data_IF_555873858797
#
_entry.id   IF_555873858797
#
_cell.length_a   1.000
_cell.length_b   1.000
_cell.length_c   1.000
_cell.angle_alpha   90.00
_cell.angle_beta   90.00
_cell.angle_gamma   90.00
#
_symmetry.space_group_name_H-M   'P 1'
#
loop_
_entity.id
_entity.type
_entity.pdbx_description
1 polymer ?
#
# COMPACT_ATOMS: atom_id res chain seq x y z
N UNK A 1 18.78 -20.52 -28.07
CA UNK A 1 18.42 -19.52 -28.16
C UNK A 1 18.04 -18.83 -26.70
N UNK A 2 18.36 -17.56 -26.36
CA UNK A 2 18.31 -17.02 -25.09
C UNK A 2 16.68 -16.49 -25.16
N UNK A 3 16.08 -17.19 -24.27
CA UNK A 3 14.70 -16.49 -24.19
C UNK A 3 15.17 -15.04 -23.47
N UNK A 4 15.32 -14.11 -24.21
CA UNK A 4 15.22 -12.53 -23.32
C UNK A 4 14.09 -12.53 -22.74
N UNK A 5 14.19 -11.82 -21.77
CA UNK A 5 12.65 -11.97 -20.69
C UNK A 5 12.47 -10.31 -21.43
N UNK A 6 11.15 -10.66 -21.74
CA UNK A 6 10.29 -9.26 -22.44
C UNK A 6 10.30 -8.31 -21.60
N UNK A 7 10.35 -8.36 -20.35
CA UNK A 7 10.47 -7.31 -19.03
C UNK A 7 11.79 -6.54 -19.66
N UNK A 8 12.51 -7.14 -20.11
CA UNK A 8 14.22 -6.18 -20.14
C UNK A 8 14.00 -5.11 -21.41
N UNK A 9 13.42 -5.58 -22.39
CA UNK A 9 13.56 -4.99 -23.89
C UNK A 9 12.57 -3.70 -23.61
N UNK A 10 11.55 -3.32 -22.86
CA UNK A 10 11.22 -2.07 -22.68
C UNK A 10 11.62 -1.13 -21.83
N UNK A 11 12.51 -1.64 -21.12
CA UNK A 11 13.52 -0.51 -20.19
C UNK A 11 14.74 0.30 -21.32
N UNK A 12 15.10 -1.29 -22.17
CA UNK A 12 16.33 -0.83 -23.38
C UNK A 12 16.22 0.03 -24.64
N UNK A 13 14.47 0.40 -24.55
CA UNK A 13 14.28 0.98 -25.62
C UNK A 13 13.45 2.45 -25.51
N UNK A 14 13.48 2.67 -23.91
CA UNK A 14 13.35 3.68 -23.64
C UNK A 14 14.52 4.79 -24.47
N UNK A 15 14.58 6.52 -24.32
CA UNK A 15 15.30 7.26 -25.08
C UNK A 15 16.12 7.11 -23.67
N UNK A 16 17.41 7.47 -23.75
CA UNK A 16 18.21 8.21 -23.17
C UNK A 16 17.44 9.52 -22.46
N UNK A 17 16.82 9.45 -21.19
CA UNK A 17 16.17 10.37 -20.60
C UNK A 17 17.11 11.57 -19.86
N UNK A 18 16.97 12.27 -20.90
CA UNK A 18 17.62 13.40 -20.59
C UNK A 18 17.25 14.28 -19.33
N UNK A 19 18.71 14.96 -18.72
CA UNK A 19 17.73 15.71 -17.39
C UNK A 19 17.09 16.68 -17.63
N UNK A 20 16.49 16.98 -19.09
CA UNK A 20 15.41 18.02 -19.50
C UNK A 20 13.84 17.41 -19.15
N UNK A 21 14.20 15.82 -19.59
CA UNK A 21 12.72 14.78 -19.44
C UNK A 21 12.37 14.75 -17.76
N UNK A 22 13.36 14.51 -16.64
CA UNK A 22 13.37 14.37 -15.82
C UNK A 22 13.20 15.58 -15.00
N UNK A 23 13.22 17.11 -15.29
CA UNK A 23 12.71 18.13 -14.77
C UNK A 23 11.02 18.50 -15.32
N UNK A 24 11.08 18.40 -16.31
CA UNK A 24 9.72 18.18 -17.05
C UNK A 24 8.78 17.22 -16.41
N UNK A 25 9.09 16.32 -15.77
CA UNK A 25 8.19 15.44 -15.09
C UNK A 25 8.31 15.75 -14.26
N UNK A 26 9.11 16.14 -12.93
CA UNK A 26 9.60 16.39 -12.05
C UNK A 26 8.16 18.05 -11.83
N UNK A 27 8.41 18.63 -12.72
CA UNK A 27 7.30 19.72 -12.43
C UNK A 27 5.88 19.57 -13.32
N UNK A 28 5.72 18.75 -13.65
CA UNK A 28 4.25 18.60 -14.27
C UNK A 28 3.64 17.23 -13.58
N UNK A 29 4.14 16.22 -13.26
CA UNK A 29 3.81 14.98 -12.02
C UNK A 29 2.47 15.56 -11.28
N UNK A 30 1.65 15.03 -11.35
CA UNK A 30 0.42 15.00 -10.53
C UNK A 30 -0.02 14.06 -9.16
N UNK A 31 -0.58 14.35 -8.27
CA UNK A 31 -1.02 13.08 -7.42
C UNK A 31 -1.72 11.75 -7.83
N UNK A 32 -2.52 12.04 -8.88
CA UNK A 32 -2.95 11.01 -9.49
C UNK A 32 -1.76 10.33 -10.78
N UNK A 33 -1.16 11.28 -11.09
CA UNK A 33 0.27 10.59 -11.80
C UNK A 33 0.80 9.77 -11.04
N UNK A 34 1.15 10.29 -9.62
CA UNK A 34 2.11 9.22 -8.63
C UNK A 34 0.78 8.05 -8.45
N UNK A 35 0.12 8.04 -8.21
CA UNK A 35 -0.40 6.75 -7.52
C UNK A 35 -0.98 5.97 -9.05
N UNK A 36 -1.06 6.47 -10.23
CA UNK A 36 -0.90 5.87 -11.19
C UNK A 36 0.50 4.95 -11.93
N UNK A 37 1.38 5.90 -10.90
CA UNK A 37 2.33 5.24 -11.55
C UNK A 37 3.01 4.37 -10.60
N UNK A 38 2.55 4.40 -9.43
CA UNK A 38 2.64 3.60 -8.38
C UNK A 38 1.55 1.89 -8.13
N UNK A 39 0.83 2.35 -8.80
CA UNK A 39 -0.39 0.73 -9.09
C UNK A 39 0.44 0.71 -10.35
N UNK A 40 1.23 1.42 -11.36
CA UNK A 40 2.07 0.34 -12.19
C UNK A 40 2.99 -0.18 -11.77
N UNK A 41 3.61 0.09 -10.92
CA UNK A 41 4.68 -0.80 -10.51
C UNK A 41 4.51 -1.60 -9.66
N UNK A 42 2.91 -2.14 -9.01
CA UNK A 42 2.85 -3.31 -8.57
C UNK A 42 2.29 -4.53 -9.79
N UNK A 43 1.86 -4.00 -10.58
CA UNK A 43 1.75 -4.65 -12.05
C UNK A 43 2.88 -4.88 -13.06
N UNK A 44 3.66 -4.57 -13.02
CA UNK A 44 4.73 -4.30 -13.63
C UNK A 44 6.11 -4.89 -13.05
N UNK A 45 6.35 -4.83 -11.90
CA UNK A 45 7.80 -4.76 -11.12
C UNK A 45 8.44 -3.29 -11.74
N UNK A 46 9.50 -3.54 -11.43
CA UNK A 46 10.85 -2.45 -11.58
C UNK A 46 11.97 -3.20 -12.09
N UNK A 47 12.98 -2.64 -12.44
CA UNK A 47 14.34 -2.38 -12.82
C UNK A 47 15.12 -3.62 -10.93
N UNK A 48 14.73 -3.22 -10.16
CA UNK A 48 14.34 -3.83 -8.42
C UNK A 48 13.48 -4.76 -8.65
N UNK A 49 12.51 -4.86 -8.84
CA UNK A 49 11.89 -5.77 -7.96
C UNK A 49 10.57 -6.47 -9.07
N UNK A 50 10.04 -7.86 -8.64
CA UNK A 50 9.22 -8.05 -9.19
C UNK A 50 7.90 -7.76 -9.02
N UNK A 51 7.08 -7.87 -9.78
CA UNK A 51 5.06 -7.52 -9.29
C UNK A 51 4.78 -8.09 -8.46
N UNK A 52 3.82 -7.24 -7.45
CA UNK A 52 3.05 -7.17 -6.43
C UNK A 52 1.96 -7.79 -7.02
N UNK A 53 1.55 -7.63 -8.17
CA UNK A 53 0.56 -8.22 -8.27
C UNK A 53 0.46 -8.15 -9.78
N UNK A 54 1.36 -9.63 -10.06
CA UNK A 54 1.35 -9.69 -11.99
C UNK A 54 0.14 -10.28 -12.34
N UNK A 55 0.22 -9.88 -13.61
CA UNK A 55 -1.34 -10.37 -14.21
C UNK A 55 -2.20 -11.02 -13.93
N UNK A 56 -2.31 -12.16 -13.50
CA UNK A 56 -2.90 -13.23 -12.92
C UNK A 56 -3.65 -12.90 -12.01
N UNK A 57 -2.58 -12.23 -10.65
CA UNK A 57 -3.35 -11.61 -9.89
C UNK A 57 -4.20 -10.40 -9.98
N UNK A 58 -3.87 -9.95 -10.88
CA UNK A 58 -4.90 -8.39 -11.35
C UNK A 58 -5.93 -9.00 -11.83
N UNK A 59 -6.01 -10.31 -12.82
CA UNK A 59 -6.91 -10.77 -13.68
C UNK A 59 -8.03 -11.83 -12.89
N UNK A 60 -7.14 -12.19 -11.41
CA UNK A 60 -8.03 -12.89 -10.38
C UNK A 60 -8.85 -11.68 -9.44
N UNK A 61 -8.18 -10.34 -9.42
CA UNK A 61 -8.58 -9.47 -8.78
C UNK A 61 -9.95 -8.86 -9.47
N UNK A 62 -9.78 -8.72 -10.79
CA UNK A 62 -10.99 -8.03 -11.84
C UNK A 62 -12.46 -9.30 -11.65
N UNK A 63 -12.16 -10.05 -12.02
CA UNK A 63 -13.02 -11.42 -11.80
C UNK A 63 -14.03 -11.23 -10.37
N UNK A 64 -12.72 -10.93 -9.43
CA UNK A 64 -13.79 -11.29 -8.24
C UNK A 64 -14.48 -10.01 -7.65
N UNK A 65 -14.22 -8.63 -7.98
CA UNK A 65 -14.69 -7.49 -8.10
C UNK A 65 -15.83 -7.14 -9.07
N UNK A 66 -15.96 -7.75 -10.38
CA UNK A 66 -16.70 -7.51 -11.32
C UNK A 66 -18.34 -7.30 -11.04
N UNK A 67 -18.71 -7.93 -9.86
CA UNK A 67 -20.22 -7.98 -9.34
C UNK A 67 -20.12 -6.24 -8.14
N UNK A 68 -19.09 -5.79 -8.23
CA UNK A 68 -19.49 -4.80 -7.02
C UNK A 68 -19.30 -3.55 -7.92
N UNK A 69 -19.12 -2.99 -9.15
CA UNK A 69 -18.84 -2.16 -9.43
C UNK A 69 -20.35 -1.99 -10.12
N UNK A 70 -20.23 -0.15 -10.13
CA UNK A 70 -22.17 0.53 -10.17
C UNK A 70 -22.16 0.57 -11.24
N UNK A 71 -23.28 0.44 -12.39
CA UNK A 71 -23.23 0.25 -13.43
C UNK A 71 -23.36 1.32 -14.63
N UNK A 72 -23.42 2.38 -13.98
CA UNK A 72 -22.47 4.15 -14.51
C UNK A 72 -21.69 4.80 -14.31
N UNK A 73 -20.28 4.51 -14.02
CA UNK A 73 -19.66 5.17 -13.07
C UNK A 73 -17.77 4.69 -13.03
N UNK A 74 -17.65 3.73 -13.32
CA UNK A 74 -16.55 2.74 -12.84
C UNK A 74 -16.17 2.94 -10.65
N UNK A 75 -16.84 3.08 -10.18
CA UNK A 75 -17.50 3.56 -8.61
C UNK A 75 -17.98 2.41 -7.99
N UNK A 76 -16.96 1.84 -7.30
CA UNK A 76 -17.21 0.59 -5.94
C UNK A 76 -17.99 1.29 -4.82
N UNK A 77 -18.74 1.27 -4.59
CA UNK A 77 -19.46 1.27 -3.32
C UNK A 77 -18.77 0.86 -2.40
N UNK A 78 -18.69 1.10 -1.49
CA UNK A 78 -18.24 0.63 0.18
C UNK A 78 -18.96 -0.22 0.51
N UNK A 79 -20.00 -0.33 0.63
CA UNK A 79 -21.37 -1.13 1.08
C UNK A 79 -21.23 -2.19 0.34
N UNK A 80 -21.03 -2.50 -0.97
CA UNK A 80 -21.18 -3.30 -1.81
C UNK A 80 -20.06 -4.94 -1.70
N UNK A 81 -18.51 -3.71 -1.33
CA UNK A 81 -17.43 -4.32 -0.56
C UNK A 81 -17.68 -5.20 0.76
N UNK A 82 -18.32 -4.37 1.75
CA UNK A 82 -18.83 -5.14 2.96
C UNK A 82 -19.74 -6.48 2.84
N UNK A 83 -20.96 -6.02 1.67
CA UNK A 83 -21.76 -7.50 1.93
C UNK A 83 -21.19 -8.58 1.17
N UNK A 84 -20.19 -8.53 0.00
CA UNK A 84 -19.59 -9.14 -0.23
C UNK A 84 -18.58 -9.87 0.19
N UNK A 85 -17.72 -9.10 1.16
CA UNK A 85 -16.89 -9.40 2.08
C UNK A 85 -18.09 -10.31 3.15
N UNK A 86 -19.14 -10.28 3.85
CA UNK A 86 -20.04 -10.56 4.80
C UNK A 86 -20.48 -12.26 3.75
N UNK A 87 -20.73 -12.02 2.70
CA UNK A 87 -20.98 -13.45 1.88
C UNK A 87 -20.04 -14.24 1.54
N UNK A 88 -18.57 -13.69 1.76
CA UNK A 88 -17.76 -14.95 1.38
C UNK A 88 -17.72 -15.48 2.59
N UNK A 89 -17.69 -14.86 3.36
CA UNK A 89 -17.07 -15.40 4.83
C UNK A 89 -18.04 -15.81 6.05
N UNK A 90 -19.47 -16.48 5.60
CA UNK A 90 -20.54 -16.45 6.23
C UNK A 90 -20.36 -16.56 7.59
N UNK A 91 -19.60 -17.49 7.99
CA UNK A 91 -19.75 -17.64 9.42
C UNK A 91 -18.91 -16.40 10.54
N UNK A 92 -18.54 -15.17 10.06
CA UNK A 92 -18.00 -14.04 10.31
C UNK A 92 -18.85 -12.73 9.72
N UNK A 93 -20.15 -13.06 9.62
CA UNK A 93 -20.50 -12.07 8.77
C UNK A 93 -20.76 -10.98 9.49
N UNK A 94 -21.75 -11.18 11.19
CA UNK A 94 -21.94 -9.98 12.08
C UNK A 94 -20.62 -9.27 12.36
N UNK A 95 -19.62 -10.25 12.37
CA UNK A 95 -18.25 -9.72 13.04
C UNK A 95 -17.56 -8.91 11.94
N UNK A 96 -17.75 -9.02 10.58
CA UNK A 96 -17.40 -7.56 9.31
C UNK A 96 -18.17 -6.80 9.18
N UNK A 97 -19.80 -7.42 9.61
CA UNK A 97 -20.44 -5.81 9.42
C UNK A 97 -20.17 -4.97 10.85
N UNK A 98 -20.43 -5.88 12.05
CA UNK A 98 -19.87 -4.72 13.44
C UNK A 98 -18.37 -3.86 13.24
N UNK A 99 -17.74 -3.76 11.85
CA UNK A 99 -16.29 -3.31 12.15
C UNK A 99 -16.39 -2.56 10.74
N UNK A 100 -17.24 -2.75 10.26
CA UNK A 100 -17.82 -2.18 8.79
C UNK A 100 -17.47 -0.73 8.44
N UNK A 101 -17.26 0.32 10.07
CA UNK A 101 -17.01 1.60 9.50
C UNK A 101 -15.78 1.70 9.62
N UNK A 102 -15.02 1.11 10.19
CA UNK A 102 -13.23 0.91 10.03
C UNK A 102 -12.99 0.60 8.75
N UNK A 103 -13.62 -0.50 8.66
CA UNK A 103 -13.14 -1.21 6.96
C UNK A 103 -13.07 -0.12 6.01
N UNK A 104 -14.42 0.67 5.86
CA UNK A 104 -14.84 1.57 4.72
C UNK A 104 -13.60 2.91 4.95
N UNK A 105 -13.10 3.19 6.22
CA UNK A 105 -12.52 4.01 6.36
C UNK A 105 -11.06 3.54 5.90
N UNK A 106 -10.79 2.72 6.48
CA UNK A 106 -8.90 1.93 5.94
C UNK A 106 -9.09 1.45 4.45
N UNK A 107 -10.58 1.11 3.64
CA UNK A 107 -10.05 1.03 2.25
C UNK A 107 -10.05 2.49 1.89
N UNK A 108 -10.67 3.60 1.92
CA UNK A 108 -11.00 4.59 1.61
C UNK A 108 -9.38 5.88 1.40
N UNK A 109 -8.68 5.69 3.22
CA UNK A 109 -7.39 6.06 3.22
C UNK A 109 -6.12 5.28 2.95
N UNK A 110 -6.13 4.37 2.01
CA UNK A 110 -5.28 3.39 1.22
C UNK A 110 -5.66 3.34 -0.34
N UNK A 111 -7.11 3.80 -0.58
CA UNK A 111 -7.17 4.23 -2.20
C UNK A 111 -6.44 5.53 -1.95
N UNK A 112 -6.32 6.15 -1.38
CA UNK A 112 -6.15 7.68 -1.40
C UNK A 112 -4.39 8.17 -0.62
N UNK A 113 -3.88 7.01 -0.37
CA UNK A 113 -2.54 7.16 -0.15
C UNK A 113 -1.56 7.02 -1.33
N UNK A 114 -0.63 7.81 -1.40
CA UNK A 114 0.01 8.67 -0.06
C UNK A 114 -0.21 9.95 0.04
N UNK A 115 -1.92 10.54 -0.35
CA UNK A 115 -1.89 12.04 -0.40
C UNK A 115 -3.04 12.39 0.39
N UNK A 116 -3.39 13.20 0.94
CA UNK A 116 -4.38 13.74 2.08
C UNK A 116 -5.70 13.97 1.13
N UNK A 117 -5.51 14.39 -0.61
CA UNK A 117 -6.98 14.63 -1.23
C UNK A 117 -7.90 12.80 -1.70
N UNK A 118 -8.97 12.60 -1.20
CA UNK A 118 -9.82 11.31 -1.02
C UNK A 118 -9.58 11.43 -2.93
N UNK A 119 -10.20 10.50 -3.35
CA UNK A 119 -10.25 9.47 -4.66
C UNK A 119 -11.42 8.90 -4.93
N UNK A 120 -12.23 8.97 -5.81
CA UNK A 120 -12.96 7.89 -6.09
C UNK A 120 -12.73 6.63 -5.69
N UNK A 121 -13.44 5.36 -5.30
CA UNK A 121 -12.91 4.50 -5.21
C UNK A 121 -13.09 3.30 -6.57
N UNK A 122 -12.47 3.55 -7.68
CA UNK A 122 -12.24 2.61 -8.97
C UNK A 122 -11.47 1.24 -8.51
N UNK A 123 -11.43 0.77 -9.38
CA UNK A 123 -10.70 -0.79 -9.55
C UNK A 123 -9.44 -0.21 -9.16
N UNK A 124 -8.82 0.10 -9.51
CA UNK A 124 -7.21 0.70 -9.69
C UNK A 124 -7.19 1.18 -7.96
N UNK A 125 -8.31 2.13 -7.38
CA UNK A 125 -8.27 2.54 -6.14
C UNK A 125 -8.31 1.61 -5.20
N UNK A 126 -8.99 0.43 -5.77
CA UNK A 126 -9.15 -0.67 -4.90
C UNK A 126 -8.26 -1.61 -4.57
N UNK A 127 -7.68 -1.68 -5.70
CA UNK A 127 -6.77 -2.88 -5.91
C UNK A 127 -5.08 -2.22 -4.76
N UNK A 128 -5.01 -1.00 -5.54
CA UNK A 128 -3.98 -0.36 -4.68
C UNK A 128 -4.40 -0.23 -2.93
N UNK A 129 -5.23 -0.24 -2.69
CA UNK A 129 -5.80 0.20 -1.21
C UNK A 129 -5.37 -1.48 -0.63
N UNK A 130 -5.82 -2.53 -0.69
CA UNK A 130 -5.87 -3.78 -0.75
C UNK A 130 -4.67 -4.60 -0.50
N UNK A 131 -3.70 -3.91 -1.68
CA UNK A 131 -2.56 -4.37 -1.53
C UNK A 131 -1.66 -3.72 -0.11
N UNK A 132 -2.00 -2.12 -0.10
CA UNK A 132 -1.61 -1.69 0.89
C UNK A 132 -2.03 -1.96 2.15
N UNK A 133 -3.11 -2.38 2.50
CA UNK A 133 -3.85 -2.79 3.67
C UNK A 133 -3.88 -3.86 4.44
N UNK A 134 -2.75 -4.71 3.44
CA UNK A 134 -2.70 -6.19 3.61
C UNK A 134 -1.00 -6.46 3.67
N UNK A 135 -0.66 -7.88 4.39
CA UNK A 135 0.78 -7.88 4.62
C UNK A 135 1.42 -7.86 3.43
N UNK A 136 0.90 -7.96 2.04
CA UNK A 136 1.46 -7.55 1.05
C UNK A 136 2.26 -6.55 0.65
N UNK A 137 1.75 -5.55 1.43
CA UNK A 137 2.48 -4.14 1.26
C UNK A 137 3.93 -4.11 1.75
N UNK A 138 4.49 -5.29 3.22
CA UNK A 138 5.21 -4.98 3.40
C UNK A 138 6.61 -5.73 2.33
N UNK A 139 6.22 -6.25 1.49
CA UNK A 139 6.87 -6.82 0.15
C UNK A 139 6.87 -4.92 -0.31
N UNK A 140 6.42 -4.45 -0.88
CA UNK A 140 6.68 -3.29 -1.31
C UNK A 140 7.67 -2.01 -0.51
N UNK A 141 7.76 -2.63 0.77
CA UNK A 141 8.43 -1.47 1.81
C UNK A 141 9.92 -1.98 2.30
N UNK A 142 10.03 -3.42 2.38
CA UNK A 142 11.25 -3.86 2.99
C UNK A 142 12.62 -3.60 2.11
N UNK A 143 12.50 -3.23 0.99
CA UNK A 143 13.68 -3.53 -0.09
C UNK A 143 14.68 -2.14 -0.13
N UNK A 144 15.71 -1.51 0.17
CA UNK A 144 16.43 -0.58 -0.36
C UNK A 144 16.85 -1.08 -1.09
N UNK A 145 17.79 0.42 -1.76
CA UNK A 145 18.76 -0.02 -3.08
C UNK A 145 20.17 0.50 -2.58
N UNK A 146 21.13 0.13 -2.55
CA UNK A 146 22.16 0.21 -1.86
C UNK A 146 22.91 0.90 -3.16
N UNK A 147 23.80 1.97 -3.65
CA UNK A 147 24.46 2.14 -4.36
C UNK A 147 25.99 2.62 -3.72
N UNK A 148 26.96 2.43 -3.89
CA UNK A 148 27.78 2.88 -2.74
C UNK A 148 27.54 2.96 -1.27
N UNK A 149 27.86 4.30 -0.77
CA UNK A 149 27.02 4.83 0.09
C UNK A 149 26.03 5.93 0.23
N UNK A 150 25.75 5.60 -0.76
CA UNK A 150 23.94 6.69 -0.80
C UNK A 150 23.20 5.13 -1.05
N UNK A 151 21.93 5.30 -0.23
CA UNK A 151 20.27 4.80 -0.57
C UNK A 151 19.83 5.54 -1.31
N UNK A 152 19.17 5.18 -2.84
CA UNK A 152 18.72 5.62 -3.73
C UNK A 152 17.12 4.86 -3.10
N UNK A 153 16.37 3.93 -2.81
CA UNK A 153 15.85 3.87 -2.28
C UNK A 153 15.47 3.69 -0.61
N UNK A 154 14.27 4.67 -0.43
CA UNK A 154 14.32 4.52 0.92
C UNK A 154 13.36 3.05 1.44
N UNK A 155 13.93 2.36 2.37
CA UNK A 155 13.05 1.14 3.10
C UNK A 155 11.92 1.82 3.70
N UNK A 156 10.83 1.33 4.21
CA UNK A 156 9.62 1.48 5.10
C UNK A 156 9.35 0.79 6.17
N UNK A 157 9.69 0.89 7.40
CA UNK A 157 9.65 0.16 8.35
C UNK A 157 7.60 -0.19 8.43
N UNK A 158 7.81 -1.38 9.18
CA UNK A 158 6.48 -1.87 9.15
C UNK A 158 5.53 -1.19 9.91
N UNK A 159 6.15 -0.72 11.72
CA UNK A 159 5.72 0.24 12.18
C UNK A 159 5.10 2.13 11.17
N UNK A 160 5.74 2.34 10.34
CA UNK A 160 5.19 3.34 9.58
C UNK A 160 3.79 3.06 8.96
N UNK A 161 3.64 1.59 8.28
CA UNK A 161 2.28 0.58 8.22
C UNK A 161 1.42 1.18 8.80
N UNK A 162 1.52 0.57 10.10
CA UNK A 162 0.69 0.51 11.20
C UNK A 162 0.15 1.78 12.14
N UNK A 163 1.20 3.18 11.85
CA UNK A 163 1.09 4.18 12.34
C UNK A 163 0.06 5.39 10.84
N UNK A 164 0.07 4.92 9.41
CA UNK A 164 -0.69 5.52 8.89
C UNK A 164 -1.86 4.75 8.87
N UNK A 165 -2.34 3.52 9.01
CA UNK A 165 -3.58 2.88 9.65
C UNK A 165 -4.13 3.08 10.80
N UNK A 166 -3.60 3.70 12.13
CA UNK A 166 -3.71 4.28 13.26
C UNK A 166 -4.37 5.61 12.75
N UNK A 167 -3.26 6.44 12.07
CA UNK A 167 -4.36 7.72 11.11
C UNK A 167 -5.38 7.64 10.82
N UNK A 168 -5.39 6.85 10.10
CA UNK A 168 -6.70 6.56 8.90
C UNK A 168 -8.39 5.88 9.77
N UNK A 169 -7.74 5.31 11.21
CA UNK A 169 -8.89 5.52 11.84
C UNK A 169 -9.49 6.62 12.63
N UNK A 170 -8.48 7.14 13.32
CA UNK A 170 -8.59 8.76 13.46
C UNK A 170 -8.76 9.86 13.15
N UNK A 171 -8.73 9.88 11.44
CA UNK A 171 -9.22 11.02 10.63
C UNK A 171 -9.20 10.73 9.29
N UNK A 172 -10.53 10.03 9.35
CA UNK A 172 -11.29 9.82 8.02
C UNK A 172 -11.31 11.24 7.40
N UNK A 173 -11.45 11.00 6.03
CA UNK A 173 -11.86 10.00 5.15
C UNK A 173 -10.42 9.55 4.69
N UNK A 174 -9.20 10.30 4.85
CA UNK A 174 -8.24 10.20 4.10
C UNK A 174 -6.73 9.69 5.52
N UNK A 175 -6.74 9.73 6.33
CA UNK A 175 -6.07 9.33 7.22
C UNK A 175 -4.69 11.01 7.50
N UNK A 176 -4.02 10.85 7.74
CA UNK A 176 -2.90 12.18 7.82
C UNK A 176 -1.70 11.12 7.15
N UNK A 177 -1.26 11.58 5.73
CA UNK A 177 -0.51 11.08 5.05
C UNK A 177 1.23 11.80 5.79
N UNK A 178 2.24 11.28 5.96
CA UNK A 178 3.19 12.38 6.26
C UNK A 178 4.19 12.52 4.95
N UNK A 179 5.34 13.38 5.09
CA UNK A 179 5.90 13.48 3.66
C UNK A 179 6.75 12.87 3.71
N UNK A 180 7.42 11.31 4.98
CA UNK A 180 7.72 10.51 4.54
C UNK A 180 7.05 9.52 3.61
N UNK A 181 5.79 9.32 3.80
CA UNK A 181 4.73 8.45 2.93
C UNK A 181 5.01 8.88 1.53
N UNK A 182 4.95 10.04 0.97
CA UNK A 182 4.92 10.86 -0.16
C UNK A 182 6.37 10.37 -0.36
N UNK A 183 7.13 10.45 -0.07
CA UNK A 183 8.73 10.35 -0.42
C UNK A 183 9.03 9.00 -0.71
N UNK A 184 8.63 7.74 0.01
CA UNK A 184 8.52 6.40 0.10
C UNK A 184 7.98 6.19 -1.18
N UNK A 185 6.87 6.86 -1.51
CA UNK A 185 5.97 6.21 -2.48
C UNK A 185 6.71 7.19 -4.10
N UNK A 186 6.79 8.31 -4.09
CA UNK A 186 7.76 8.52 -5.55
C UNK A 186 8.98 7.79 -5.89
N UNK A 187 9.75 7.67 -4.68
CA UNK A 187 11.28 6.90 -4.52
C UNK A 187 10.78 5.49 -5.53
N UNK A 188 9.75 4.83 -5.26
CA UNK A 188 9.07 3.44 -5.47
C UNK A 188 8.81 3.40 -7.00
N UNK A 189 7.94 4.61 -7.76
CA UNK A 189 7.71 4.90 -8.84
C UNK A 189 8.78 4.71 -10.16
N UNK A 190 8.18 4.88 -11.30
CA UNK A 190 8.94 4.84 -12.39
C UNK A 190 8.84 6.19 -13.59
N UNK A 191 10.31 6.93 -12.87
CA UNK A 191 10.76 8.14 -13.18
C UNK A 191 11.69 8.33 -14.50
N UNK A 192 11.69 9.30 -15.27
CA UNK A 192 12.94 9.27 -16.34
C UNK A 192 14.02 9.76 -15.38
N UNK A 193 14.94 8.51 -15.82
CA UNK A 193 16.03 8.01 -14.70
C UNK A 193 17.48 8.06 -15.64
N UNK A 194 18.77 8.37 -15.72
CA UNK A 194 20.19 8.24 -16.15
C UNK A 194 20.15 6.56 -16.18
N UNK A 195 20.90 6.19 -17.82
CA UNK A 195 21.04 4.64 -17.74
C UNK A 195 22.64 5.11 -17.53
N UNK A 196 23.19 3.85 -16.87
CA UNK A 196 24.62 4.15 -16.87
C UNK A 196 25.59 2.74 -17.66
N UNK A 197 25.29 3.49 -18.83
CA UNK A 197 25.94 2.97 -20.34
C UNK A 197 27.30 2.30 -19.99
N UNK A 198 28.20 1.67 -18.85
CA UNK A 198 29.28 1.31 -17.93
C UNK A 198 29.65 0.17 -17.40
N UNK A 199 28.01 -0.81 -16.95
CA UNK A 199 28.48 -2.02 -16.38
C UNK A 199 27.18 -2.98 -16.66
N UNK A 200 27.73 -3.17 -17.91
CA UNK A 200 26.93 -4.84 -18.66
C UNK A 200 27.43 -6.12 -17.66
N UNK A 201 27.22 -5.96 -16.45
CA UNK A 201 27.64 -7.60 -15.97
C UNK A 201 25.78 -8.27 -16.79
N UNK A 202 26.10 -9.13 -17.30
CA UNK A 202 25.28 -10.14 -17.84
C UNK A 202 24.44 -9.66 -18.95
N UNK A 203 24.52 -8.22 -19.51
CA UNK A 203 23.32 -7.76 -20.70
C UNK A 203 22.84 -6.53 -20.08
N UNK A 204 22.71 -6.86 -18.53
CA UNK A 204 21.46 -5.52 -17.94
C UNK A 204 22.23 -4.03 -17.95
N UNK A 205 21.62 -3.11 -18.55
CA UNK A 205 22.19 -1.72 -18.46
C UNK A 205 21.04 -1.22 -17.06
N UNK A 206 22.09 -0.79 -15.90
CA UNK A 206 21.51 -0.39 -14.53
C UNK A 206 20.99 1.01 -15.09
N UNK A 207 19.47 1.40 -14.52
CA UNK A 207 18.95 2.66 -14.38
C UNK A 207 20.22 3.37 -13.36
N UNK A 208 20.25 4.91 -12.59
CA UNK A 208 21.22 5.46 -11.86
C UNK A 208 19.61 6.46 -11.42
N UNK A 209 18.97 5.92 -10.21
CA UNK A 209 17.73 6.48 -9.92
C UNK A 209 18.64 7.51 -8.84
N UNK A 210 17.60 8.63 -9.04
CA UNK A 210 17.92 10.14 -7.73
C UNK A 210 17.73 9.41 -6.61
N UNK A 211 18.67 10.17 -6.06
CA UNK A 211 18.67 10.27 -4.67
C UNK A 211 17.42 10.77 -3.91
N UNK A 212 16.97 10.14 -2.84
CA UNK A 212 15.76 10.20 -2.45
C UNK A 212 15.82 12.05 -2.01
N UNK A 213 16.49 12.43 -1.67
CA UNK A 213 16.60 13.73 -1.22
C UNK A 213 16.06 14.55 -2.47
N UNK A 214 16.60 14.41 -3.56
CA UNK A 214 16.29 15.09 -4.50
C UNK A 214 14.93 15.14 -5.11
N UNK A 215 13.74 13.96 -4.14
CA UNK A 215 12.76 14.23 -4.64
C UNK A 215 11.39 15.21 -3.12
N UNK A 216 12.50 15.65 -2.36
CA UNK A 216 11.69 16.32 -1.40
C UNK A 216 10.99 17.76 -1.97
N UNK A 217 11.90 18.43 -2.55
CA UNK A 217 10.98 19.32 -2.94
C UNK A 217 9.43 18.77 -4.05
N UNK A 218 9.41 17.70 -4.38
CA UNK A 218 8.77 17.25 -5.38
C UNK A 218 7.60 16.69 -4.08
N UNK A 219 7.56 16.37 -3.27
CA UNK A 219 6.58 15.60 -2.30
C UNK A 219 6.01 16.49 -1.77
N UNK A 220 7.03 17.84 -1.03
CA UNK A 220 6.27 19.24 -0.90
C UNK A 220 5.47 19.88 -1.51
N UNK A 221 5.49 19.83 -2.63
CA UNK A 221 4.94 20.24 -3.83
C UNK A 221 3.61 19.56 -4.20
N UNK A 222 3.32 18.18 -3.64
CA UNK A 222 2.61 17.65 -4.34
C UNK A 222 1.16 17.33 -2.90
N UNK A 223 2.16 17.63 -1.88
CA UNK A 223 1.79 17.46 -0.12
C UNK A 223 2.19 18.31 0.68
N UNK A 224 1.65 19.65 0.38
CA UNK A 224 2.00 20.71 1.08
C UNK A 224 2.51 20.11 2.96
N UNK A 225 3.05 20.63 3.37
CA UNK A 225 3.81 20.50 5.16
C UNK A 225 2.89 20.52 5.84
N UNK A 226 1.95 19.83 6.52
CA UNK A 226 0.76 20.42 6.98
C UNK A 226 1.52 20.27 8.67
N UNK A 227 1.06 21.66 9.70
CA UNK A 227 1.64 20.94 11.04
C UNK A 227 0.78 19.74 11.54
N UNK A 228 1.73 18.92 12.38
CA UNK A 228 1.25 17.55 12.76
C UNK A 228 0.36 18.20 13.83
N UNK A 229 -1.24 18.20 13.76
CA UNK A 229 -1.69 18.01 14.98
C UNK A 229 -2.16 16.51 15.65
N UNK A 230 -1.97 16.48 17.03
CA UNK A 230 -1.85 15.43 17.33
C UNK A 230 -2.98 14.68 16.98
N UNK A 231 -2.77 13.36 17.29
CA UNK A 231 -4.33 12.31 17.32
C UNK A 231 -4.69 11.95 17.77
N UNK A 232 -6.16 12.02 18.29
CA UNK A 232 -6.93 11.63 19.36
C UNK A 232 -6.56 10.34 19.82
N UNK A 233 -6.27 10.09 20.89
CA UNK A 233 -6.84 8.37 21.59
C UNK A 233 -7.80 7.80 20.64
N UNK A 234 -7.43 6.36 20.40
CA UNK A 234 -8.34 5.31 19.33
C UNK A 234 -9.50 5.23 20.91
N UNK A 235 -10.47 5.09 21.19
CA UNK A 235 -11.43 4.89 22.03
C UNK A 235 -11.53 3.28 22.33
N UNK A 236 -11.92 2.43 23.69
CA UNK A 236 -11.41 1.30 24.04
C UNK A 236 -12.74 0.57 22.73
N UNK A 237 -13.81 1.24 22.74
CA UNK A 237 -14.95 0.55 21.80
C UNK A 237 -14.67 0.54 20.76
N UNK A 238 -13.79 1.06 20.28
CA UNK A 238 -13.09 1.14 18.53
C UNK A 238 -11.89 -0.51 18.73
N UNK A 239 -11.44 0.01 19.74
CA UNK A 239 -10.00 -1.18 19.95
C UNK A 239 -11.09 -2.82 20.42
N UNK A 240 -11.82 -2.38 20.83
CA UNK A 240 -12.83 -4.23 21.43
C UNK A 240 -13.35 -4.45 20.04
N UNK A 241 -14.00 -3.45 18.66
CA UNK A 241 -14.43 -4.20 17.52
C UNK A 241 -13.35 -4.67 16.77
N UNK A 242 -12.04 -4.14 16.84
CA UNK A 242 -11.24 -4.61 16.29
C UNK A 242 -10.23 -5.97 16.94
N UNK A 243 -10.52 -6.07 17.71
CA UNK A 243 -9.94 -7.54 18.80
C UNK A 243 -11.01 -8.27 18.44
N UNK A 244 -12.15 -8.03 18.08
CA UNK A 244 -13.45 -9.12 17.87
C UNK A 244 -13.27 -9.68 16.22
N UNK A 245 -12.45 -8.40 15.42
CA UNK A 245 -12.33 -8.84 14.24
C UNK A 245 -11.31 -10.02 14.41
N UNK A 246 -10.34 -9.57 15.02
CA UNK A 246 -8.89 -10.14 15.04
C UNK A 246 -8.71 -11.41 15.65
N UNK A 247 -9.70 -11.74 16.28
CA UNK A 247 -10.05 -13.04 17.13
C UNK A 247 -10.79 -13.98 16.36
N UNK A 248 -11.60 -13.43 15.14
CA UNK A 248 -12.47 -14.34 14.30
C UNK A 248 -11.81 -14.15 13.02
N UNK A 249 -10.43 -13.87 12.69
CA UNK A 249 -9.80 -13.46 10.99
C UNK A 249 -8.14 -14.30 12.16
N UNK A 250 -7.66 -14.33 12.88
CA UNK A 250 -6.39 -14.92 13.37
C UNK A 250 -6.75 -16.51 13.03
N UNK A 251 -5.73 -17.17 12.29
CA UNK A 251 -5.92 -18.49 11.94
C UNK A 251 -5.02 -19.69 13.33
N UNK A 252 -5.77 -20.39 13.69
CA UNK A 252 -5.53 -21.40 14.80
C UNK A 252 -3.87 -22.12 15.04
N UNK A 253 -2.92 -21.62 14.38
CA UNK A 253 -1.64 -21.66 14.29
C UNK A 253 -0.96 -20.55 15.07
N UNK A 254 -1.94 -19.69 15.05
CA UNK A 254 -1.19 -18.20 15.75
C UNK A 254 -1.55 -18.13 17.25
N UNK A 255 -1.24 -17.02 18.05
CA UNK A 255 -1.52 -16.98 18.82
C UNK A 255 -2.28 -16.37 19.05
N UNK A 256 -3.16 -16.96 20.27
CA UNK A 256 -4.65 -15.86 20.57
C UNK A 256 -4.55 -14.71 20.66
N UNK A 257 -5.32 -13.42 19.96
CA UNK A 257 -5.11 -11.94 20.50
C UNK A 257 -5.32 -12.06 22.25
N UNK A 258 -3.91 -11.11 22.00
CA UNK A 258 -3.94 -10.54 24.04
C UNK A 258 -4.81 -9.63 23.50
N UNK A 259 -5.46 -8.83 25.13
CA UNK A 259 -6.06 -8.08 24.88
C UNK A 259 -5.02 -6.35 24.87
N UNK A 260 -5.54 -5.53 24.49
CA UNK A 260 -4.44 -4.67 24.49
C UNK A 260 -4.23 -4.88 25.96
N UNK A 261 -2.70 -4.29 26.47
CA UNK A 261 -2.50 -4.63 27.89
C UNK A 261 -2.58 -3.23 29.03
N UNK A 262 -3.66 -2.34 28.18
CA UNK A 262 -4.25 -1.79 29.34
C UNK A 262 -5.55 -1.51 29.78
N UNK A 263 -5.77 -2.94 30.38
CA UNK A 263 -7.12 -3.31 31.41
C UNK A 263 -7.86 -2.24 31.64
N UNK A 264 -7.23 -0.90 32.16
CA UNK A 264 -7.99 0.32 32.49
C UNK A 264 -7.73 1.58 32.00
N UNK A 265 -7.10 1.60 30.32
CA UNK A 265 -7.31 2.52 29.66
C UNK A 265 -8.71 2.46 29.06
N UNK A 266 -9.51 3.98 28.72
CA UNK A 266 -10.44 4.49 27.94
C UNK A 266 -10.34 4.50 26.34
N UNK A 267 -8.68 4.10 25.75
CA UNK A 267 -8.07 4.63 24.84
C UNK A 267 -6.70 4.07 24.88
N UNK A 268 -6.63 4.27 23.66
CA UNK A 268 -4.84 3.87 23.25
C UNK A 268 -4.37 4.81 22.23
N UNK A 269 -3.38 4.85 22.82
CA UNK A 269 -2.29 6.11 21.83
C UNK A 269 -2.02 5.18 20.52
N UNK A 270 -1.47 6.02 19.71
CA UNK A 270 -0.42 5.61 18.26
C UNK A 270 0.63 4.80 18.70
N UNK A 271 1.49 4.81 19.51
CA UNK A 271 2.62 3.69 20.08
C UNK A 271 2.08 2.90 20.88
N UNK A 272 1.22 2.52 21.22
CA UNK A 272 0.46 1.85 22.32
C UNK A 272 -0.20 0.91 21.36
N UNK A 273 -1.07 1.50 20.08
CA UNK A 273 -1.62 0.84 18.96
C UNK A 273 -0.72 0.33 18.17
N UNK A 274 0.26 0.45 17.94
CA UNK A 274 1.28 0.20 16.74
C UNK A 274 1.79 -1.52 17.29
N UNK A 275 2.42 -1.18 19.16
CA UNK A 275 2.87 -2.32 19.70
C UNK A 275 1.47 -3.26 19.77
N UNK A 276 0.64 -2.98 19.88
CA UNK A 276 -0.99 -4.00 20.10
C UNK A 276 -0.55 -5.08 18.61
N UNK A 277 -0.98 -4.01 17.50
CA UNK A 277 -1.17 -4.58 16.36
C UNK A 277 -0.15 -5.33 16.11
N UNK A 278 1.45 -4.73 16.21
CA UNK A 278 2.43 -5.90 15.69
C UNK A 278 2.21 -7.03 16.04
N UNK A 279 1.46 -7.62 17.40
CA UNK A 279 1.47 -8.63 18.45
C UNK A 279 1.17 -9.60 18.02
N UNK A 280 -0.06 -8.63 17.65
CA UNK A 280 -1.40 -9.52 17.23
C UNK A 280 -1.47 -10.33 15.49
N UNK A 281 -0.85 -9.34 14.82
CA UNK A 281 -0.64 -9.32 13.33
C UNK A 281 -1.38 -8.78 12.73
N UNK A 282 -1.73 -7.84 13.18
CA UNK A 282 -3.29 -6.86 12.72
C UNK A 282 -3.18 -6.89 10.87
N UNK A 283 -2.10 -6.82 10.53
CA UNK A 283 -1.96 -6.43 9.10
C UNK A 283 -1.85 -7.83 8.24
N UNK A 284 -1.71 -9.18 9.02
CA UNK A 284 -2.28 -10.64 8.53
C UNK A 284 -3.55 -11.12 8.38
N UNK A 285 -4.37 -10.44 9.60
CA UNK A 285 -5.51 -10.55 10.03
C UNK A 285 -6.51 -9.82 8.97
N UNK A 286 -6.03 -8.33 8.65
CA UNK A 286 -6.79 -8.03 7.38
C UNK A 286 -6.29 -8.54 5.86
N UNK A 287 -5.39 -9.46 5.86
CA UNK A 287 -5.06 -10.45 4.76
C UNK A 287 -5.99 -11.49 5.04
N UNK A 288 -6.20 -11.99 5.72
CA UNK A 288 -6.99 -12.92 5.63
C UNK A 288 -8.21 -12.99 5.23
N UNK A 289 -8.73 -11.37 6.02
CA UNK A 289 -10.21 -10.69 5.65
C UNK A 289 -10.58 -10.44 3.59
N UNK A 290 -9.26 -9.83 3.06
CA UNK A 290 -8.64 -9.54 1.72
C UNK A 290 -8.54 -10.21 0.55
N UNK A 291 -7.96 -11.90 1.31
CA UNK A 291 -7.27 -13.06 0.51
C UNK A 291 -8.62 -12.84 -0.35
N UNK A 292 -9.70 -12.41 -0.19
CA UNK A 292 -11.10 -13.35 -1.44
C UNK A 292 -10.54 -12.59 -2.88
N UNK A 293 -10.34 -11.19 -2.52
CA UNK A 293 -9.50 -10.31 -3.65
C UNK A 293 -8.19 -10.69 -4.28
N UNK A 294 -7.37 -11.28 -3.41
CA UNK A 294 -6.18 -11.00 -3.39
C UNK A 294 -5.54 -12.86 -3.74
N UNK A 295 -4.88 -13.41 -4.88
CA UNK A 295 -4.75 -14.62 -4.65
C UNK A 295 -3.92 -15.19 -3.92
N UNK A 296 -3.90 -16.93 -3.46
CA UNK A 296 -2.92 -17.02 -2.35
C UNK A 296 -1.58 -16.99 -3.11
N UNK A 297 -0.79 -16.38 -2.67
CA UNK A 297 1.06 -16.48 -3.20
C UNK A 297 0.91 -17.92 -3.38
N UNK A 298 1.28 -18.16 -4.53
CA UNK A 298 1.85 -19.85 -4.93
C UNK A 298 2.65 -20.28 -3.70
N UNK A 299 3.00 -21.19 -3.14
CA UNK A 299 3.70 -21.79 -1.92
C UNK A 299 5.29 -21.16 -2.16
N UNK A 300 6.23 -20.25 -1.29
CA UNK A 300 7.41 -20.36 -0.83
C UNK A 300 7.35 -20.07 0.59
N UNK A 301 6.32 -20.82 1.41
CA UNK A 301 6.76 -20.94 2.42
C UNK A 301 6.83 -22.51 2.93
N UNK A 302 8.15 -22.76 3.25
CA UNK A 302 8.72 -24.53 3.05
C UNK A 302 9.52 -24.08 4.18
#
# INVERSE_FOLDING_TARGET
MAIFPVRLWRFFHRPKNTAAEFQEWFQNITQDGIRNQFLAYFEEGNECWDPLCPKADREYFDERIAGLVAASDDEIPLTSIIDNLSQVHPSKADVIQSIAPMLERLIVAYASFPFSTPVTLTKDALCRAMILLTERGESCWSQGRSKGSKQQIRPRPEKRQLSFLYSALMRPPTGAPTQDDVLDVICKTAYPCDVIGYTIINGDNWLDRHHYADFVPLAERLEPVQDAQPLEPLPASQIQLLQTFVSAFTPPYCKEPVYPGFRYSESIDEEEFITWATEISLLFCLHQLFKVYLPPRGGRFG
#
